data_IF_520072841269
#
_entry.id   IF_520072841269
#
_cell.length_a   1.000
_cell.length_b   1.000
_cell.length_c   1.000
_cell.angle_alpha   90.00
_cell.angle_beta   90.00
_cell.angle_gamma   90.00
#
_symmetry.space_group_name_H-M   'P 1'
#
loop_
_entity.id
_entity.type
_entity.pdbx_description
1 polymer ?
#
# COMPACT_ATOMS: atom_id res chain seq x y z
N UNK A 1 3.48 -23.59 7.88
CA UNK A 1 3.98 -24.06 6.53
C UNK A 1 4.78 -22.48 6.25
N UNK A 2 6.19 -22.52 5.90
CA UNK A 2 6.85 -20.80 5.58
C UNK A 2 6.22 -20.74 4.08
N UNK A 3 5.77 -19.29 4.34
CA UNK A 3 5.40 -18.65 3.17
C UNK A 3 6.57 -18.59 2.84
N UNK A 4 6.12 -18.70 0.78
CA UNK A 4 7.42 -18.86 0.01
C UNK A 4 6.76 -17.78 -1.16
N UNK A 5 7.54 -17.04 -1.95
CA UNK A 5 6.76 -16.24 -2.86
C UNK A 5 8.09 -16.89 -4.52
N UNK A 6 7.50 -16.55 -5.19
CA UNK A 6 7.67 -16.93 -6.55
C UNK A 6 8.29 -15.55 -7.68
N UNK A 7 9.26 -14.98 -7.88
CA UNK A 7 9.80 -13.87 -8.58
C UNK A 7 9.23 -14.97 -10.38
N UNK A 8 7.97 -14.20 -10.49
CA UNK A 8 7.61 -14.96 -11.77
C UNK A 8 8.28 -13.70 -12.88
N UNK A 9 8.54 -12.51 -12.70
CA UNK A 9 8.67 -11.04 -13.75
C UNK A 9 9.61 -10.32 -12.44
N UNK A 10 10.87 -9.94 -13.52
CA UNK A 10 11.60 -8.63 -13.21
C UNK A 10 11.36 -7.91 -14.17
N UNK A 11 11.10 -6.55 -14.47
CA UNK A 11 11.28 -5.63 -15.29
C UNK A 11 12.34 -4.51 -14.94
N UNK A 12 13.63 -4.97 -15.12
CA UNK A 12 14.87 -3.84 -14.93
C UNK A 12 14.92 -2.73 -15.43
N UNK A 13 15.17 -1.59 -14.71
CA UNK A 13 15.49 -0.13 -15.22
C UNK A 13 16.95 -0.28 -16.02
N UNK A 14 17.42 -0.28 -17.24
CA UNK A 14 18.56 -0.80 -18.17
C UNK A 14 19.21 0.90 -18.03
N UNK A 15 18.58 2.19 -17.93
CA UNK A 15 19.23 3.20 -17.46
C UNK A 15 19.56 3.97 -15.87
N UNK A 16 19.50 2.78 -15.22
CA UNK A 16 19.98 3.14 -13.63
C UNK A 16 18.52 3.35 -12.92
N UNK A 17 18.00 3.88 -11.58
CA UNK A 17 17.30 3.71 -11.13
C UNK A 17 16.36 5.15 -11.59
N UNK A 18 14.93 5.19 -12.50
CA UNK A 18 14.52 6.51 -11.72
C UNK A 18 14.21 7.41 -10.43
N UNK A 19 14.09 8.55 -10.60
CA UNK A 19 13.48 9.51 -9.66
C UNK A 19 12.40 9.38 -8.75
N UNK A 20 11.42 8.40 -9.46
CA UNK A 20 10.27 8.28 -8.97
C UNK A 20 9.48 7.04 -9.43
N UNK A 21 9.09 6.23 -8.32
CA UNK A 21 8.44 5.19 -8.18
C UNK A 21 7.22 4.77 -8.15
N UNK A 22 6.24 4.88 -8.06
CA UNK A 22 5.03 4.73 -7.97
C UNK A 22 4.21 3.69 -8.90
N UNK A 23 3.92 2.49 -7.78
CA UNK A 23 2.96 1.50 -8.57
C UNK A 23 1.00 2.27 -7.92
N UNK A 24 0.01 2.25 -9.01
CA UNK A 24 -1.18 2.66 -8.52
C UNK A 24 -2.03 1.72 -9.10
N UNK A 25 -2.85 1.32 -8.22
CA UNK A 25 -4.05 0.77 -8.54
C UNK A 25 -4.93 0.80 -9.43
N UNK A 26 -6.25 0.52 -10.11
CA UNK A 26 -7.26 1.05 -11.20
C UNK A 26 -8.36 -0.20 -10.85
N UNK A 27 -9.12 0.71 -10.20
CA UNK A 27 -10.62 -0.08 -9.53
C UNK A 27 -11.37 -1.22 -10.93
N UNK A 28 -10.70 -1.33 -12.15
CA UNK A 28 -11.37 -2.57 -12.83
C UNK A 28 -10.67 -3.88 -12.83
N UNK A 29 -9.10 -3.28 -11.93
CA UNK A 29 -8.48 -4.72 -12.21
C UNK A 29 -8.15 -5.09 -13.08
N UNK A 30 -7.99 -4.32 -14.25
CA UNK A 30 -7.41 -4.85 -16.13
C UNK A 30 -5.95 -4.58 -16.03
N UNK A 31 -5.13 -3.32 -15.26
CA UNK A 31 -4.09 -3.49 -15.07
C UNK A 31 -3.33 -2.63 -13.94
N UNK A 32 -2.38 -2.27 -13.62
CA UNK A 32 -1.80 -1.27 -12.89
C UNK A 32 -0.65 -0.40 -13.49
N UNK A 33 -1.06 0.48 -13.27
CA UNK A 33 0.09 1.80 -13.30
C UNK A 33 1.43 1.52 -12.87
N UNK A 34 2.35 1.54 -13.81
CA UNK A 34 3.95 1.70 -13.32
C UNK A 34 4.43 3.35 -13.54
N UNK A 35 4.50 4.31 -12.69
CA UNK A 35 4.78 5.30 -12.88
C UNK A 35 5.63 5.97 -12.56
N UNK A 36 7.04 6.31 -13.36
CA UNK A 36 8.56 6.74 -13.47
C UNK A 36 8.58 7.78 -14.32
N UNK A 37 9.58 9.19 -13.60
CA UNK A 37 9.82 10.57 -13.88
C UNK A 37 10.46 9.96 -15.41
N UNK A 38 10.71 8.84 -16.24
CA UNK A 38 10.77 8.52 -17.75
C UNK A 38 9.59 8.38 -18.56
N UNK A 39 8.61 7.30 -17.87
CA UNK A 39 7.62 7.19 -18.38
C UNK A 39 6.65 6.87 -17.04
N UNK A 40 4.86 6.33 -18.06
CA UNK A 40 3.99 5.88 -17.24
C UNK A 40 4.08 4.16 -18.33
N UNK A 41 3.70 3.27 -17.31
CA UNK A 41 3.71 2.27 -18.13
C UNK A 41 2.41 1.65 -18.16
N UNK A 42 2.00 0.52 -18.30
CA UNK A 42 0.60 -0.64 -17.35
C UNK A 42 1.44 -2.00 -17.64
N UNK A 43 1.02 -2.29 -16.38
CA UNK A 43 1.27 -4.00 -16.06
C UNK A 43 0.14 -4.73 -16.05
N UNK A 44 0.27 -5.29 -17.38
CA UNK A 44 -0.76 -6.36 -17.10
C UNK A 44 -0.54 -7.70 -17.55
N UNK A 45 -1.46 -9.02 -17.22
CA UNK A 45 -1.58 -10.11 -17.94
C UNK A 45 -2.09 -10.30 -18.74
N UNK A 46 -1.66 -11.54 -19.59
CA UNK A 46 -2.54 -11.67 -20.80
C UNK A 46 -1.41 -13.33 -21.62
N UNK A 47 -2.03 -13.46 -22.94
CA UNK A 47 -1.64 -14.87 -23.61
C UNK A 47 0.34 -14.80 -23.54
N UNK A 48 1.08 -14.05 -22.99
CA UNK A 48 2.90 -14.28 -22.88
C UNK A 48 3.16 -14.07 -21.28
N UNK A 49 1.69 -13.57 -20.26
CA UNK A 49 2.41 -14.21 -19.32
C UNK A 49 2.33 -12.28 -18.95
N UNK A 50 3.21 -11.60 -17.76
CA UNK A 50 3.25 -10.39 -17.24
C UNK A 50 3.83 -9.63 -18.33
N UNK A 51 3.20 -8.19 -18.88
CA UNK A 51 4.22 -7.55 -19.57
C UNK A 51 3.71 -6.24 -19.13
N UNK A 52 5.02 -5.44 -20.08
CA UNK A 52 5.07 -4.05 -19.05
C UNK A 52 5.12 -3.15 -20.53
N UNK A 53 3.49 -2.34 -20.46
CA UNK A 53 3.70 -1.57 -21.81
C UNK A 53 3.57 -0.23 -21.52
N UNK A 54 4.70 0.76 -22.26
CA UNK A 54 4.52 1.97 -21.90
C UNK A 54 3.89 2.90 -22.48
N UNK A 55 2.79 4.01 -21.73
CA UNK A 55 1.93 4.29 -22.56
C UNK A 55 2.98 5.64 -23.42
N UNK A 56 2.40 6.08 -24.62
CA UNK A 56 2.83 7.20 -25.54
C UNK A 56 2.56 8.32 -25.21
N UNK A 57 3.41 8.75 -24.50
CA UNK A 57 2.95 10.65 -24.63
C UNK A 57 4.21 11.20 -25.84
N UNK A 58 3.31 12.59 -26.43
CA UNK A 58 4.23 13.20 -27.62
C UNK A 58 5.07 13.65 -26.50
N UNK A 59 5.41 14.28 -25.61
CA UNK A 59 6.59 15.05 -25.22
C UNK A 59 7.09 13.97 -24.25
N UNK A 60 6.99 12.99 -23.53
CA UNK A 60 7.86 12.02 -23.68
C UNK A 60 8.85 11.62 -24.13
N UNK A 61 8.10 11.09 -25.68
CA UNK A 61 9.05 10.61 -27.02
C UNK A 61 10.05 11.63 -27.48
N UNK A 62 10.38 12.67 -26.74
CA UNK A 62 11.64 13.54 -27.16
C UNK A 62 12.43 13.50 -26.17
N UNK A 63 12.23 12.78 -24.75
CA UNK A 63 13.22 13.05 -24.10
C UNK A 63 13.59 14.50 -23.47
N UNK A 64 12.64 15.37 -23.61
CA UNK A 64 12.72 16.15 -23.01
C UNK A 64 11.34 16.67 -21.99
N UNK A 65 11.27 15.59 -21.51
CA UNK A 65 9.75 15.82 -20.61
C UNK A 65 10.02 14.37 -19.47
N UNK A 66 9.54 15.43 -18.00
CA UNK A 66 9.92 14.20 -17.23
C UNK A 66 8.38 13.80 -16.13
N UNK A 67 8.37 12.99 -16.18
CA UNK A 67 6.53 12.50 -15.43
C UNK A 67 6.81 13.10 -13.69
N UNK A 68 6.04 13.28 -13.45
CA UNK A 68 5.60 14.24 -12.05
C UNK A 68 4.96 12.92 -11.37
N UNK A 69 3.91 12.71 -11.76
CA UNK A 69 2.70 11.33 -11.17
C UNK A 69 1.42 10.94 -12.21
N UNK A 70 1.21 10.28 -12.07
CA UNK A 70 0.01 9.79 -12.88
C UNK A 70 -0.96 8.99 -12.07
N UNK A 71 -2.51 8.92 -13.03
CA UNK A 71 -3.50 8.34 -12.44
C UNK A 71 -4.52 8.14 -13.16
N UNK A 72 -5.66 6.68 -13.16
CA UNK A 72 -6.24 6.70 -14.01
C UNK A 72 -8.15 7.23 -14.01
N UNK A 73 -8.34 7.33 -15.07
CA UNK A 73 -9.76 7.81 -14.92
C UNK A 73 -10.71 7.05 -15.55
N UNK A 74 -11.50 6.18 -14.20
CA UNK A 74 -12.70 5.34 -15.05
C UNK A 74 -14.11 5.48 -15.00
N UNK A 75 -14.85 5.13 -15.66
CA UNK A 75 -16.22 5.37 -15.85
C UNK A 75 -17.22 4.53 -16.69
N UNK A 76 -17.73 3.92 -15.67
CA UNK A 76 -18.59 2.82 -15.38
C UNK A 76 -19.12 2.44 -16.74
N UNK A 77 -20.00 3.64 -17.35
CA UNK A 77 -20.80 3.01 -18.17
C UNK A 77 -20.54 3.00 -19.77
N UNK A 78 -19.05 3.52 -20.39
CA UNK A 78 -18.67 3.41 -20.80
C UNK A 78 -17.30 3.06 -21.22
N UNK A 79 -16.84 1.97 -20.36
CA UNK A 79 -15.45 1.15 -19.85
C UNK A 79 -14.22 1.49 -20.20
N UNK A 80 -14.81 2.60 -20.54
CA UNK A 80 -13.15 3.34 -21.24
C UNK A 80 -12.02 3.95 -19.75
N UNK A 81 -11.27 2.82 -19.85
CA UNK A 81 -10.34 3.61 -19.15
C UNK A 81 -8.92 4.62 -19.34
N UNK A 82 -8.96 5.74 -18.75
CA UNK A 82 -7.96 6.56 -19.46
C UNK A 82 -7.31 6.78 -18.35
N UNK A 83 -5.96 7.33 -18.80
CA UNK A 83 -4.68 7.50 -17.79
C UNK A 83 -4.75 9.22 -17.70
N UNK A 84 -4.76 9.98 -17.08
CA UNK A 84 -3.73 11.16 -16.67
C UNK A 84 -2.55 11.06 -16.32
N UNK A 85 -1.96 11.97 -17.30
CA UNK A 85 -0.38 11.66 -16.65
C UNK A 85 0.07 13.47 -16.87
N UNK A 86 0.75 14.06 -15.59
CA UNK A 86 1.35 15.48 -15.27
C UNK A 86 3.00 14.92 -15.60
N UNK A 87 2.76 16.01 -16.59
CA UNK A 87 4.73 16.00 -16.51
C UNK A 87 5.10 17.32 -16.77
N UNK A 88 6.51 17.88 -16.31
CA UNK A 88 7.26 18.95 -17.22
C UNK A 88 7.73 18.61 -18.25
N UNK A 89 8.40 20.00 -18.95
CA UNK A 89 8.99 20.62 -19.98
C UNK A 89 9.71 21.55 -19.61
N UNK A 90 11.09 21.29 -19.03
CA UNK A 90 11.80 22.28 -18.68
C UNK A 90 10.76 22.87 -16.89
N UNK A 91 10.80 24.26 -16.93
CA UNK A 91 9.82 24.95 -16.18
C UNK A 91 8.33 24.82 -15.87
N UNK A 92 7.67 24.30 -17.51
CA UNK A 92 6.09 24.08 -17.65
C UNK A 92 5.77 22.59 -17.37
N UNK A 93 4.85 23.14 -16.51
CA UNK A 93 3.79 22.00 -16.11
C UNK A 93 2.46 21.96 -17.21
N UNK A 94 2.30 20.29 -17.27
CA UNK A 94 1.03 19.98 -17.65
C UNK A 94 0.32 18.34 -17.55
N UNK A 95 -0.83 18.51 -17.26
CA UNK A 95 -1.85 16.99 -17.38
C UNK A 95 -2.07 17.40 -18.54
N UNK A 96 -1.52 16.18 -19.07
CA UNK A 96 -2.43 15.22 -19.94
C UNK A 96 -3.25 14.23 -20.23
N UNK A 97 -4.32 13.84 -20.33
CA UNK A 97 -5.77 12.90 -20.29
C UNK A 97 -5.18 11.81 -21.95
N UNK A 98 -4.86 10.51 -21.45
CA UNK A 98 -5.01 9.54 -23.01
C UNK A 98 -6.00 8.43 -22.91
N UNK A 99 -6.46 8.19 -23.99
CA UNK A 99 -7.23 6.79 -24.02
C UNK A 99 -6.46 5.68 -24.45
N UNK A 100 -6.87 4.76 -23.32
CA UNK A 100 -6.29 3.32 -23.62
C UNK A 100 -6.98 2.82 -24.75
N UNK A 101 -5.80 2.64 -25.46
CA UNK A 101 -6.28 1.67 -26.89
C UNK A 101 -6.22 0.58 -26.86
N UNK A 102 -7.18 -0.32 -26.24
CA UNK A 102 -6.77 -2.13 -26.05
C UNK A 102 -7.01 -2.69 -27.69
N UNK A 103 -6.38 -2.85 -28.45
CA UNK A 103 -6.80 -3.70 -29.78
C UNK A 103 -6.05 -3.78 -30.94
N UNK A 104 -5.32 -4.28 -31.29
CA UNK A 104 -5.05 -5.08 -32.60
C UNK A 104 -4.39 -3.17 -33.51
N UNK A 105 -3.14 -3.49 -34.04
CA UNK A 105 -2.55 -2.92 -34.88
C UNK A 105 -3.23 -3.10 -35.89
N UNK A 106 -3.98 -3.25 -37.11
CA UNK A 106 -4.93 -3.92 -38.04
C UNK A 106 -5.53 -2.72 -38.90
N UNK A 107 -4.95 -2.51 -40.03
CA UNK A 107 -5.44 -1.29 -40.76
C UNK A 107 -5.43 0.19 -40.59
N UNK A 108 -4.64 0.97 -41.18
CA UNK A 108 -4.71 2.21 -41.27
C UNK A 108 -5.90 3.12 -41.72
N UNK A 109 -6.67 3.86 -41.13
CA UNK A 109 -7.16 4.88 -41.43
C UNK A 109 -6.86 6.08 -39.85
N UNK A 110 -6.01 7.43 -40.37
CA UNK A 110 -5.18 8.38 -39.30
C UNK A 110 -7.01 8.74 -38.75
N UNK A 111 -7.68 8.05 -37.48
CA UNK A 111 -8.35 8.67 -36.90
C UNK A 111 -7.50 9.30 -35.75
N UNK A 112 -7.77 10.72 -36.05
CA UNK A 112 -7.60 11.93 -35.16
C UNK A 112 -7.28 11.58 -33.87
N UNK A 113 -6.28 11.99 -33.13
CA UNK A 113 -6.42 11.70 -31.52
C UNK A 113 -7.39 12.67 -31.16
N UNK A 114 -8.29 12.31 -30.51
CA UNK A 114 -9.87 13.19 -31.08
C UNK A 114 -9.82 13.17 -29.15
N UNK A 115 -9.63 14.67 -29.23
CA UNK A 115 -9.79 15.37 -27.96
C UNK A 115 -9.85 14.71 -26.21
N UNK A 116 -8.25 14.64 -26.18
CA UNK A 116 -7.89 13.85 -24.94
C UNK A 116 -7.35 15.40 -24.68
N UNK A 117 -7.98 15.95 -23.43
CA UNK A 117 -7.51 17.14 -22.87
C UNK A 117 -6.02 17.52 -22.55
N UNK A 118 -5.35 18.46 -22.69
CA UNK A 118 -4.80 18.70 -22.04
C UNK A 118 -4.47 20.06 -21.52
N UNK A 119 -3.85 20.13 -20.20
CA UNK A 119 -4.08 21.16 -18.99
C UNK A 119 -3.08 22.04 -18.73
N UNK A 120 -2.66 23.06 -18.69
CA UNK A 120 -0.94 23.66 -17.71
C UNK A 120 -1.35 23.70 -16.36
N UNK A 121 -0.47 23.10 -15.64
CA UNK A 121 -0.73 23.34 -14.26
C UNK A 121 0.44 24.46 -13.84
N UNK A 122 -0.16 25.08 -12.62
CA UNK A 122 1.03 26.16 -12.17
C UNK A 122 1.97 25.73 -10.70
N UNK A 123 1.46 24.39 -10.35
CA UNK A 123 2.09 24.02 -9.45
C UNK A 123 2.70 22.46 -9.50
N UNK A 124 3.80 21.93 -9.27
CA UNK A 124 3.67 20.48 -9.47
C UNK A 124 3.22 19.56 -8.58
N UNK A 125 2.64 18.28 -8.92
CA UNK A 125 1.98 17.41 -8.22
C UNK A 125 2.75 16.89 -7.40
N UNK A 126 2.02 16.49 -5.94
CA UNK A 126 2.77 15.67 -5.21
C UNK A 126 2.59 14.42 -5.08
N UNK A 127 1.55 14.03 -5.46
CA UNK A 127 0.90 12.38 -5.89
C UNK A 127 -1.11 13.06 -6.49
N UNK A 128 -1.11 11.81 -7.00
CA UNK A 128 -2.28 11.78 -7.83
C UNK A 128 -3.23 10.95 -7.57
N UNK A 129 -4.74 11.06 -7.73
CA UNK A 129 -5.39 9.52 -7.55
C UNK A 129 -6.57 9.88 -7.98
N UNK A 130 -7.20 8.83 -7.95
CA UNK A 130 -8.45 8.34 -9.10
C UNK A 130 -9.77 8.77 -8.24
N UNK A 131 -10.67 9.38 -8.14
CA UNK A 131 -11.57 10.03 -7.59
C UNK A 131 -13.18 9.70 -8.26
N UNK A 132 -14.21 10.12 -7.40
CA UNK A 132 -15.34 9.49 -8.09
C UNK A 132 -16.33 10.21 -6.91
N UNK A 133 -17.16 11.16 -7.17
CA UNK A 133 -18.15 11.68 -6.19
C UNK A 133 -19.30 12.08 -6.77
N UNK A 134 -20.42 11.98 -5.99
CA UNK A 134 -21.83 12.38 -6.25
C UNK A 134 -21.80 14.00 -6.23
N UNK A 135 -22.46 14.38 -7.03
CA UNK A 135 -22.76 16.54 -7.18
C UNK A 135 -24.50 15.92 -6.89
N UNK A 136 -24.72 17.61 -6.65
CA UNK A 136 -25.91 17.84 -6.34
C UNK A 136 -26.72 17.46 -8.09
N UNK A 137 -28.09 17.39 -8.04
CA UNK A 137 -28.74 17.19 -8.68
C UNK A 137 -28.64 15.96 -9.32
N UNK A 138 -27.80 15.49 -8.87
CA UNK A 138 -27.77 14.05 -9.50
C UNK A 138 -26.56 13.38 -10.76
N UNK A 139 -25.63 14.52 -10.49
CA UNK A 139 -24.31 14.55 -11.44
C UNK A 139 -23.63 13.59 -10.98
N UNK A 140 -22.57 12.66 -11.21
CA UNK A 140 -21.25 12.29 -11.09
C UNK A 140 -19.96 12.77 -11.27
N UNK A 141 -19.22 12.94 -10.48
CA UNK A 141 -17.74 13.21 -11.30
C UNK A 141 -16.97 12.11 -11.05
N UNK A 142 -16.64 11.84 -12.46
CA UNK A 142 -14.78 10.77 -12.72
C UNK A 142 -13.96 12.20 -13.00
N UNK A 143 -13.25 11.59 -12.07
CA UNK A 143 -11.59 11.83 -12.59
C UNK A 143 -10.60 11.64 -11.77
N UNK A 144 -9.21 12.50 -12.02
CA UNK A 144 -8.23 12.65 -11.15
C UNK A 144 -8.33 13.62 -10.01
N UNK A 145 -7.71 13.74 -9.02
CA UNK A 145 -7.67 14.63 -7.86
C UNK A 145 -5.95 14.74 -8.53
N UNK A 146 -5.40 15.91 -8.33
CA UNK A 146 -3.44 16.10 -8.45
C UNK A 146 -3.78 17.11 -7.07
N UNK A 147 -2.95 16.51 -6.54
CA UNK A 147 -2.29 17.17 -5.25
C UNK A 147 -1.11 18.18 -5.50
N UNK A 148 -0.86 19.29 -5.26
CA UNK A 148 0.22 20.01 -5.17
C UNK A 148 0.62 20.74 -3.51
N UNK A 149 1.31 21.38 -3.69
CA UNK A 149 1.77 21.71 -2.47
C UNK A 149 0.70 22.51 -1.15
N UNK A 150 0.13 23.15 -2.00
CA UNK A 150 -1.24 24.04 -1.24
C UNK A 150 -2.43 23.83 -1.47
N UNK A 151 -2.55 23.06 -2.46
CA UNK A 151 -4.31 22.92 -3.42
C UNK A 151 -4.33 21.56 -3.65
N UNK A 152 -5.53 21.59 -4.34
CA UNK A 152 -6.03 20.32 -4.87
C UNK A 152 -6.44 20.39 -6.40
N UNK A 153 -6.42 20.14 -7.65
CA UNK A 153 -7.22 20.22 -8.48
C UNK A 153 -7.68 18.79 -8.65
N UNK A 154 -9.27 18.77 -9.69
CA UNK A 154 -10.01 17.90 -10.10
C UNK A 154 -10.01 18.01 -11.67
N UNK A 155 -9.79 16.74 -12.17
CA UNK A 155 -9.75 16.98 -14.20
C UNK A 155 -10.69 15.53 -14.28
N UNK A 156 -11.90 15.71 -14.82
CA UNK A 156 -12.33 14.59 -15.02
C UNK A 156 -13.76 15.31 -16.03
N UNK A 157 -14.86 14.03 -15.50
CA UNK A 157 -15.78 14.19 -16.72
C UNK A 157 -17.12 14.53 -15.70
N UNK A 158 -18.24 14.83 -15.88
CA UNK A 158 -19.51 14.75 -15.19
C UNK A 158 -20.47 14.14 -16.16
N UNK A 159 -21.21 13.61 -15.52
CA UNK A 159 -22.22 12.41 -16.04
C UNK A 159 -23.34 12.89 -15.25
N UNK A 160 -24.67 12.83 -15.98
CA UNK A 160 -25.63 13.11 -15.58
C UNK A 160 -26.62 11.61 -15.48
N UNK A 161 -27.07 10.95 -14.57
CA UNK A 161 -27.74 9.74 -14.70
C UNK A 161 -29.20 9.65 -15.71
N UNK A 162 -29.98 11.54 -15.59
CA UNK A 162 -30.91 11.10 -16.25
C UNK A 162 -31.32 11.28 -17.80
N UNK A 163 -29.59 11.90 -18.38
CA UNK A 163 -29.42 12.15 -19.60
C UNK A 163 -28.88 11.39 -20.38
N UNK A 164 -28.62 10.30 -19.45
CA UNK A 164 -27.01 8.98 -20.34
C UNK A 164 -27.74 8.21 -21.35
N UNK A 165 -29.08 8.20 -21.08
CA UNK A 165 -30.56 8.05 -22.18
C UNK A 165 -30.15 8.32 -23.51
N UNK A 166 -29.90 9.53 -23.97
CA UNK A 166 -30.29 9.99 -24.66
C UNK A 166 -28.76 10.49 -25.26
N UNK A 167 -27.96 10.71 -26.28
CA UNK A 167 -27.19 10.90 -27.49
C UNK A 167 -26.10 10.86 -27.00
N UNK A 168 -24.66 10.89 -27.48
CA UNK A 168 -23.17 10.44 -27.33
C UNK A 168 -22.65 11.88 -27.75
N UNK A 169 -23.08 13.12 -26.82
CA UNK A 169 -21.88 13.70 -27.06
C UNK A 169 -21.03 13.41 -26.58
N UNK A 170 -19.74 13.87 -27.27
CA UNK A 170 -18.39 13.40 -26.21
C UNK A 170 -18.06 14.54 -25.16
N UNK A 171 -18.48 14.02 -23.78
CA UNK A 171 -18.31 14.46 -22.44
C UNK A 171 -16.30 14.55 -22.98
N UNK A 172 -16.16 16.00 -23.14
CA UNK A 172 -14.53 16.66 -22.69
C UNK A 172 -14.40 16.38 -21.41
N UNK A 173 -13.38 16.44 -20.90
CA UNK A 173 -12.22 16.30 -19.86
C UNK A 173 -12.43 17.52 -19.65
N UNK A 174 -12.88 17.68 -18.11
CA UNK A 174 -12.50 19.48 -17.58
C UNK A 174 -11.92 19.42 -16.52
N UNK A 175 -10.74 20.75 -16.28
CA UNK A 175 -10.25 21.19 -14.93
C UNK A 175 -11.80 21.33 -14.15
N UNK A 176 -12.46 20.95 -13.37
CA UNK A 176 -13.56 21.92 -12.13
C UNK A 176 -12.99 23.34 -11.95
N UNK A 177 -14.29 23.63 -11.71
CA UNK A 177 -13.56 25.20 -11.21
C UNK A 177 -13.98 24.98 -9.65
N UNK A 178 -13.54 26.62 -9.10
CA UNK A 178 -13.62 25.86 -7.33
C UNK A 178 -15.21 26.14 -6.94
N UNK A 179 -15.87 26.42 -7.46
CA UNK A 179 -17.70 26.40 -7.14
C UNK A 179 -18.05 25.09 -7.34
N UNK A 180 -17.73 24.28 -8.62
CA UNK A 180 -17.94 22.67 -9.03
C UNK A 180 -16.83 22.13 -7.90
N UNK A 181 -15.70 22.25 -7.65
CA UNK A 181 -15.35 21.62 -6.88
C UNK A 181 -15.42 21.56 -5.20
N UNK A 182 -15.84 22.73 -4.66
CA UNK A 182 -16.52 22.32 -3.72
C UNK A 182 -18.15 22.13 -3.46
N UNK A 183 -18.82 21.71 -4.48
CA UNK A 183 -19.69 20.94 -4.92
C UNK A 183 -20.05 19.65 -4.58
N UNK A 184 -18.81 19.15 -5.13
CA UNK A 184 -18.45 17.74 -5.39
C UNK A 184 -17.66 16.94 -3.91
N UNK A 185 -16.33 18.01 -3.39
CA UNK A 185 -15.56 18.00 -2.57
C UNK A 185 -15.40 19.10 -1.64
N UNK A 186 -16.67 19.33 -0.77
CA UNK A 186 -16.67 20.44 0.35
C UNK A 186 -15.61 20.29 0.97
N UNK A 187 -15.05 18.73 2.27
CA UNK A 187 -14.60 18.72 2.76
C UNK A 187 -12.98 18.94 2.52
N UNK A 188 -12.95 18.40 0.84
CA UNK A 188 -11.53 19.06 0.57
C UNK A 188 -11.37 20.31 0.31
N UNK A 189 -12.54 21.21 -0.28
CA UNK A 189 -12.48 22.51 -0.55
C UNK A 189 -11.32 23.37 0.31
N UNK A 190 -11.29 23.12 1.77
CA UNK A 190 -10.80 23.76 2.99
C UNK A 190 -9.63 22.83 3.46
N UNK A 191 -9.13 21.98 2.52
CA UNK A 191 -7.72 21.32 2.83
C UNK A 191 -6.40 21.45 2.23
N UNK A 192 -5.67 22.06 3.10
CA UNK A 192 -4.65 23.06 2.47
C UNK A 192 -3.03 22.43 2.55
N UNK A 193 -3.00 20.95 3.24
CA UNK A 193 -1.53 20.42 3.12
C UNK A 193 -1.23 19.55 2.59
N UNK A 194 0.25 19.57 2.42
CA UNK A 194 0.78 18.95 1.19
C UNK A 194 0.33 17.00 1.27
N UNK A 195 0.00 16.74 0.93
CA UNK A 195 -0.44 15.61 0.04
C UNK A 195 0.78 15.21 -0.44
N UNK A 196 1.08 13.39 0.37
CA UNK A 196 2.32 12.55 -0.15
C UNK A 196 1.72 11.50 -0.64
N UNK A 197 0.82 11.24 0.90
CA UNK A 197 0.14 9.40 0.48
C UNK A 197 -1.43 9.57 0.38
N UNK A 198 -1.94 9.09 -0.40
CA UNK A 198 -3.41 9.05 -0.42
C UNK A 198 -3.88 7.02 -0.32
N UNK A 199 -5.04 6.54 0.81
CA UNK A 199 -5.35 5.22 0.60
C UNK A 199 -6.69 5.54 0.69
N UNK A 200 -7.74 4.72 -0.09
CA UNK A 200 -9.24 5.21 -0.57
C UNK A 200 -9.88 3.36 -0.30
N UNK A 201 -10.45 3.32 0.85
CA UNK A 201 -11.52 1.56 0.92
C UNK A 201 -12.71 2.07 1.04
N UNK A 202 -13.61 1.61 -0.06
CA UNK A 202 -14.85 1.54 0.10
C UNK A 202 -15.56 -0.11 0.47
N UNK A 203 -16.09 -0.12 1.52
CA UNK A 203 -17.12 -1.56 1.80
C UNK A 203 -18.12 -1.64 0.80
N UNK A 204 -17.83 -3.00 0.64
CA UNK A 204 -18.45 -3.47 -0.60
C UNK A 204 -20.29 -3.92 -0.18
N UNK A 205 -20.51 -3.37 0.65
CA UNK A 205 -21.65 -4.09 1.83
C UNK A 205 -22.56 -3.44 2.52
N UNK A 206 -22.04 -2.36 2.70
CA UNK A 206 -22.58 -1.56 4.18
C UNK A 206 -22.53 0.30 3.85
N UNK A 207 -22.64 0.40 2.93
CA UNK A 207 -22.74 2.01 2.16
C UNK A 207 -21.69 3.20 3.04
N UNK A 208 -20.65 2.48 3.19
CA UNK A 208 -19.34 3.42 4.21
C UNK A 208 -17.93 3.19 3.29
N UNK A 209 -17.12 4.27 4.07
CA UNK A 209 -16.16 3.93 3.07
C UNK A 209 -14.77 5.31 4.09
N UNK A 210 -13.66 5.60 3.79
CA UNK A 210 -12.89 5.83 4.47
C UNK A 210 -11.60 6.29 2.82
N UNK A 211 -11.25 7.66 3.59
CA UNK A 211 -10.41 8.02 2.89
C UNK A 211 -8.56 8.71 3.91
N UNK A 212 -7.79 8.07 3.79
CA UNK A 212 -6.86 8.76 4.71
C UNK A 212 -5.79 9.21 3.73
N UNK A 213 -5.48 10.82 3.94
CA UNK A 213 -4.37 11.40 3.76
C UNK A 213 -3.56 11.55 4.39
N UNK A 214 -1.52 11.27 4.09
CA UNK A 214 -0.73 11.45 4.61
C UNK A 214 0.42 12.77 4.13
N UNK A 215 0.22 13.31 5.23
CA UNK A 215 1.20 14.91 4.87
C UNK A 215 2.59 15.00 4.91
N UNK A 216 3.26 16.11 4.29
CA UNK A 216 5.14 16.43 4.43
C UNK A 216 5.16 16.86 5.97
N UNK A 217 4.15 17.70 6.75
CA UNK A 217 4.24 17.88 8.05
C UNK A 217 4.43 17.09 9.30
N UNK A 218 3.91 15.48 8.77
CA UNK A 218 3.27 14.71 9.68
C UNK A 218 2.18 14.64 10.00
N UNK A 219 1.03 15.47 9.61
CA UNK A 219 -0.26 15.31 9.53
C UNK A 219 -0.82 13.96 8.87
N UNK A 220 -1.59 13.24 9.44
CA UNK A 220 -2.70 12.45 8.78
C UNK A 220 -3.93 12.62 9.41
N UNK A 221 -4.77 12.53 8.28
CA UNK A 221 -6.25 13.10 7.99
C UNK A 221 -6.72 11.58 7.62
N UNK A 222 -7.65 11.11 8.41
CA UNK A 222 -8.57 10.20 8.14
C UNK A 222 -10.50 10.94 7.86
N UNK A 223 -11.18 10.71 6.83
CA UNK A 223 -12.36 10.93 6.58
C UNK A 223 -12.70 9.42 6.15
N UNK A 224 -14.43 9.38 7.15
CA UNK A 224 -15.23 8.58 7.17
C UNK A 224 -16.45 8.70 6.41
N UNK A 225 -16.93 8.77 5.60
CA UNK A 225 -18.09 8.54 4.80
C UNK A 225 -18.99 8.01 4.68
N UNK A 226 -20.47 7.99 4.02
CA UNK A 226 -21.51 7.43 2.97
C UNK A 226 -21.36 7.26 1.85
N UNK A 227 -21.03 5.81 1.49
CA UNK A 227 -21.23 5.25 -0.16
C UNK A 227 -22.22 5.98 -0.64
N UNK A 228 -22.46 6.22 -1.52
CA UNK A 228 -23.50 6.47 -3.07
C UNK A 228 -23.25 6.27 -4.02
N UNK A 229 -23.78 5.38 -4.59
CA UNK A 229 -23.65 4.61 -6.42
C UNK A 229 -22.33 4.83 -6.37
N UNK A 230 -21.71 4.24 -5.38
CA UNK A 230 -20.20 3.83 -5.58
C UNK A 230 -19.26 5.23 -5.39
N UNK A 231 -19.73 6.17 -5.24
CA UNK A 231 -19.22 7.38 -4.78
C UNK A 231 -19.14 7.27 -3.21
N UNK A 232 -18.01 8.02 -2.90
CA UNK A 232 -17.45 8.32 -1.37
C UNK A 232 -17.97 9.52 -1.46
N UNK A 233 -18.99 9.96 -0.10
CA UNK A 233 -19.72 11.12 -0.02
C UNK A 233 -19.79 11.56 1.42
N UNK A 234 -20.02 12.79 2.03
CA UNK A 234 -20.06 13.73 3.03
C UNK A 234 -21.51 13.36 3.44
N UNK A 235 -21.48 14.19 4.32
CA UNK A 235 -20.32 14.48 5.74
C UNK A 235 -19.60 13.95 6.35
N UNK A 236 -18.60 13.96 5.81
CA UNK A 236 -17.49 13.21 6.83
C UNK A 236 -17.20 13.33 7.89
N UNK A 237 -17.00 12.03 8.95
CA UNK A 237 -16.12 12.01 10.42
C UNK A 237 -14.97 12.16 10.02
N UNK A 238 -14.29 12.87 10.89
CA UNK A 238 -12.41 13.07 10.61
C UNK A 238 -11.91 13.13 11.82
N UNK A 239 -11.08 12.46 11.36
CA UNK A 239 -9.54 12.00 12.66
C UNK A 239 -8.49 12.87 12.28
N UNK A 240 -7.85 13.49 12.52
CA UNK A 240 -6.78 13.48 12.79
C UNK A 240 -5.85 13.64 13.50
N UNK A 241 -4.51 12.52 12.69
CA UNK A 241 -3.31 12.37 14.00
C UNK A 241 -2.05 13.11 13.48
N UNK A 242 -1.04 12.87 14.48
CA UNK A 242 0.59 13.53 13.69
C UNK A 242 1.51 13.15 14.66
N UNK A 243 2.13 13.30 13.42
CA UNK A 243 3.60 12.27 13.24
C UNK A 243 4.92 13.58 13.60
N UNK A 244 6.29 13.22 13.10
CA UNK A 244 7.35 13.84 13.95
C UNK A 244 7.91 13.98 12.45
N UNK A 245 7.77 13.15 10.85
CA UNK A 245 7.88 14.04 9.90
C UNK A 245 7.32 13.48 8.65
N UNK A 246 7.95 13.38 7.40
CA UNK A 246 6.69 13.49 6.17
C UNK A 246 6.04 11.95 6.22
N UNK A 247 4.90 11.79 6.14
CA UNK A 247 4.06 10.57 6.20
C UNK A 247 4.73 9.80 4.46
N UNK A 248 4.97 9.11 4.20
CA UNK A 248 5.18 8.31 2.88
C UNK A 248 4.40 7.36 2.38
N UNK A 249 3.90 6.65 3.60
CA UNK A 249 2.54 5.78 3.12
C UNK A 249 1.33 5.62 4.29
N UNK A 250 -0.03 5.26 3.77
CA UNK A 250 -0.73 5.39 4.51
C UNK A 250 -1.69 4.26 3.73
N UNK A 251 -2.50 3.02 5.04
CA UNK A 251 -2.79 1.96 4.45
C UNK A 251 -3.76 1.67 5.15
N UNK A 252 -5.51 2.13 4.88
CA UNK A 252 -6.74 1.55 5.57
C UNK A 252 -6.72 0.23 5.71
N UNK A 253 -6.85 -0.61 6.65
CA UNK A 253 -7.45 -1.59 7.13
C UNK A 253 -8.40 -2.37 7.67
N UNK A 254 -9.84 -2.23 7.21
CA UNK A 254 -10.76 -1.98 8.27
C UNK A 254 -11.30 -3.17 8.44
N UNK A 255 -11.76 -3.47 9.74
CA UNK A 255 -12.11 -5.09 10.28
C UNK A 255 -13.28 -4.95 10.47
N UNK A 256 -13.99 -6.13 10.06
CA UNK A 256 -15.74 -5.98 10.79
C UNK A 256 -15.03 -7.11 12.36
N UNK A 257 -15.95 -6.04 13.39
CA UNK A 257 -15.90 -6.54 14.46
C UNK A 257 -17.71 -6.76 14.97
N UNK A 258 -17.10 -8.05 15.21
CA UNK A 258 -18.58 -8.85 16.28
C UNK A 258 -18.95 -8.33 17.46
N UNK A 259 -20.25 -7.27 17.89
CA UNK A 259 -20.97 -6.90 18.82
C UNK A 259 -21.03 -8.09 19.82
N UNK A 260 -21.02 -8.24 21.30
CA UNK A 260 -20.59 -9.12 22.13
C UNK A 260 -21.88 -9.63 22.27
N UNK A 261 -23.38 -9.02 21.85
CA UNK A 261 -24.45 -9.54 21.72
C UNK A 261 -25.41 -9.79 20.34
N UNK A 262 -24.13 -10.79 19.55
CA UNK A 262 -24.44 -10.91 18.18
C UNK A 262 -25.71 -10.31 17.33
N UNK A 263 -26.02 -9.20 17.61
CA UNK A 263 -27.34 -8.89 16.86
C UNK A 263 -26.79 -7.76 15.52
N UNK A 264 -25.19 -7.00 15.48
CA UNK A 264 -25.34 -6.39 14.75
C UNK A 264 -23.23 -6.52 14.73
N UNK A 265 -22.99 -6.73 13.75
CA UNK A 265 -21.71 -6.23 13.07
C UNK A 265 -21.36 -5.21 12.80
N UNK A 266 -19.98 -4.50 13.34
CA UNK A 266 -19.56 -3.04 13.16
C UNK A 266 -18.48 -2.98 12.49
N UNK A 267 -18.13 -2.04 11.42
CA UNK A 267 -16.46 -2.13 11.06
C UNK A 267 -15.98 -0.98 11.70
N UNK A 268 -14.64 -1.25 12.14
CA UNK A 268 -13.46 -0.74 12.76
C UNK A 268 -12.86 -0.32 11.73
N UNK A 269 -12.43 1.13 11.45
CA UNK A 269 -11.89 1.73 10.93
C UNK A 269 -10.22 1.21 11.59
N UNK A 270 -8.96 0.28 11.07
CA UNK A 270 -7.48 0.07 11.07
C UNK A 270 -6.50 1.21 9.87
N UNK A 271 -5.69 1.62 10.68
CA UNK A 271 -4.75 2.12 9.70
C UNK A 271 -3.25 2.23 10.08
N UNK A 272 -2.48 1.76 9.08
CA UNK A 272 -1.32 2.16 9.14
C UNK A 272 -0.43 3.22 8.47
N UNK A 273 0.12 3.91 9.41
CA UNK A 273 0.97 5.24 8.91
C UNK A 273 2.67 4.56 8.81
N UNK A 274 3.17 5.31 7.57
CA UNK A 274 4.66 5.12 7.59
C UNK A 274 5.17 6.71 7.08
N UNK A 275 6.41 7.01 8.12
CA UNK A 275 6.98 8.16 7.66
C UNK A 275 8.54 8.14 7.06
N UNK A 276 8.87 9.21 6.53
CA UNK A 276 10.39 8.85 6.02
C UNK A 276 11.17 9.27 7.50
N UNK A 277 10.38 9.50 8.64
CA UNK A 277 12.05 9.70 9.54
C UNK A 277 10.92 9.28 10.83
N UNK A 278 11.56 8.84 11.89
CA UNK A 278 10.82 7.50 13.02
C UNK A 278 10.30 6.43 12.56
N UNK A 279 9.32 6.12 13.05
CA UNK A 279 8.49 4.36 13.31
C UNK A 279 7.46 4.57 12.07
N UNK A 280 6.88 3.08 11.98
CA UNK A 280 5.64 2.78 11.04
C UNK A 280 4.87 2.58 12.71
N UNK A 281 3.67 3.32 12.37
CA UNK A 281 2.64 3.41 13.82
C UNK A 281 1.59 2.52 13.16
N UNK A 282 0.76 1.81 14.23
CA UNK A 282 -0.33 1.30 13.60
C UNK A 282 -1.60 1.94 14.13
N UNK A 283 -3.01 2.36 14.18
CA UNK A 283 -3.97 3.00 14.58
C UNK A 283 -5.27 2.21 14.76
N UNK A 284 -5.91 1.27 15.59
CA UNK A 284 -6.34 0.71 15.65
C UNK A 284 -8.13 0.94 15.98
N UNK A 285 -9.45 0.86 15.16
CA UNK A 285 -10.58 1.40 15.81
C UNK A 285 -10.47 2.83 16.20
N UNK A 286 -10.15 3.87 15.20
CA UNK A 286 -9.39 5.36 14.92
C UNK A 286 -11.16 6.10 15.08
N UNK A 287 -12.31 5.70 15.54
CA UNK A 287 -13.40 6.13 15.96
C UNK A 287 -13.81 5.66 16.63
N UNK A 288 -13.51 5.00 17.52
CA UNK A 288 -13.54 4.18 18.66
C UNK A 288 -13.51 5.39 19.98
N UNK A 289 -14.13 5.37 21.07
CA UNK A 289 -13.89 6.34 21.92
C UNK A 289 -12.54 6.14 23.35
N UNK A 290 -12.14 5.29 23.16
CA UNK A 290 -10.84 5.27 23.45
C UNK A 290 -9.96 6.40 23.40
N UNK A 291 -8.54 6.37 24.33
CA UNK A 291 -7.37 7.61 24.11
C UNK A 291 -6.40 6.18 23.14
N UNK A 292 -6.34 7.63 22.04
CA UNK A 292 -5.46 7.79 20.66
C UNK A 292 -4.22 6.49 21.29
N UNK A 293 -3.62 6.97 22.54
CA UNK A 293 -2.15 6.63 22.98
C UNK A 293 -3.22 4.87 23.64
N UNK A 294 -4.08 4.37 23.73
CA UNK A 294 -4.73 3.21 23.84
C UNK A 294 -4.87 1.79 22.59
N UNK A 295 -5.17 2.71 21.56
CA UNK A 295 -5.56 2.26 19.94
C UNK A 295 -4.41 2.63 19.35
N UNK A 296 -3.42 3.25 19.48
CA UNK A 296 -1.98 3.01 18.67
C UNK A 296 -0.85 2.21 19.26
N UNK A 297 -0.06 1.66 17.84
CA UNK A 297 0.66 0.75 18.29
C UNK A 297 2.20 1.20 17.41
N UNK A 298 3.19 1.20 17.91
CA UNK A 298 4.56 1.23 17.27
C UNK A 298 4.93 -0.13 16.66
N UNK A 299 5.39 -0.29 15.34
CA UNK A 299 5.92 -1.37 15.12
C UNK A 299 7.41 -1.80 15.35
N UNK A 300 7.68 -2.69 16.34
CA UNK A 300 9.10 -3.11 16.36
C UNK A 300 10.24 -3.22 15.24
N UNK A 301 11.59 -2.46 15.31
CA UNK A 301 12.56 -2.56 14.52
C UNK A 301 11.89 -1.64 13.51
N UNK A 302 10.93 -1.22 13.11
CA UNK A 302 10.64 -0.24 11.85
C UNK A 302 11.63 0.90 11.39
N UNK A 303 12.06 1.75 12.13
CA UNK A 303 13.30 2.76 12.63
C UNK A 303 14.72 2.19 12.25
N UNK A 304 14.92 0.93 12.29
CA UNK A 304 16.05 -0.13 12.22
C UNK A 304 16.79 0.34 10.93
N UNK A 305 16.15 0.57 9.97
CA UNK A 305 16.50 0.36 8.38
C UNK A 305 16.46 2.11 7.68
N UNK A 306 17.25 3.06 8.58
CA UNK A 306 16.99 4.75 7.93
C UNK A 306 15.69 4.78 7.89
N UNK A 307 14.83 4.75 6.42
CA UNK A 307 13.65 5.61 5.96
C UNK A 307 12.72 4.26 5.47
N UNK A 308 11.63 4.54 6.37
CA UNK A 308 10.21 3.57 5.62
C UNK A 308 9.90 4.75 4.45
N UNK A 309 9.74 3.73 2.81
CA UNK A 309 9.12 4.77 1.98
C UNK A 309 7.77 4.08 1.56
N UNK A 310 7.67 3.07 1.75
CA UNK A 310 6.59 2.28 1.56
C UNK A 310 5.88 1.60 2.66
N UNK A 311 4.07 1.39 2.61
CA UNK A 311 3.36 1.05 4.08
C UNK A 311 2.29 -0.06 2.84
N UNK A 312 1.91 -1.08 2.72
CA UNK A 312 1.01 -1.60 2.41
C UNK A 312 -0.23 -2.97 3.75
N UNK A 313 -0.91 -3.39 3.67
CA UNK A 313 -1.66 -4.30 4.52
C UNK A 313 -2.09 -5.08 3.26
N UNK A 314 -1.92 -6.60 3.52
CA UNK A 314 -2.03 -7.72 2.50
C UNK A 314 -2.01 -8.75 3.86
N UNK A 315 -2.43 -9.63 3.23
CA UNK A 315 -3.38 -11.28 3.37
C UNK A 315 -1.99 -11.52 2.72
N UNK A 316 -0.92 -11.99 3.47
CA UNK A 316 -0.06 -12.84 2.41
C UNK A 316 0.09 -13.91 3.27
N UNK A 317 -0.71 -14.74 3.31
CA UNK A 317 -0.40 -15.95 4.03
C UNK A 317 -1.82 -16.59 3.66
N UNK A 318 -2.72 -15.90 3.47
CA UNK A 318 -3.79 -16.17 2.64
C UNK A 318 -4.69 -17.06 3.96
N UNK A 319 -4.75 -16.59 5.46
CA UNK A 319 -5.92 -16.77 6.32
C UNK A 319 -7.22 -15.79 6.59
N UNK A 320 -7.33 -15.25 6.23
CA UNK A 320 -8.11 -13.72 6.21
C UNK A 320 -7.90 -13.10 6.68
N UNK A 321 -6.60 -12.77 7.27
CA UNK A 321 -6.12 -11.88 8.37
C UNK A 321 -5.37 -10.90 7.68
N UNK A 322 -4.89 -10.17 7.84
CA UNK A 322 -3.88 -8.75 7.33
C UNK A 322 -2.46 -8.92 7.95
N UNK A 323 -1.39 -9.11 7.14
CA UNK A 323 -0.05 -8.84 7.14
C UNK A 323 0.08 -7.18 7.37
N UNK A 324 0.99 -6.52 7.52
CA UNK A 324 1.72 -5.32 7.37
C UNK A 324 3.27 -5.54 6.66
N UNK A 325 2.82 -5.01 5.32
CA UNK A 325 4.41 -5.47 4.86
C UNK A 325 4.95 -3.17 4.53
N UNK A 326 6.25 -3.30 5.21
CA UNK A 326 6.92 -2.38 5.55
C UNK A 326 8.38 -2.11 3.91
N UNK A 327 8.38 -1.23 3.07
CA UNK A 327 9.64 -0.73 2.14
C UNK A 327 10.46 0.49 2.60
N UNK A 328 11.41 -0.10 2.54
CA UNK A 328 12.82 0.96 3.16
C UNK A 328 13.82 0.71 2.57
N UNK A 329 14.69 2.41 2.50
CA UNK A 329 15.92 2.57 1.59
C UNK A 329 16.94 1.95 1.87
N UNK A 330 16.95 1.07 2.48
CA UNK A 330 18.47 -0.11 3.23
C UNK A 330 17.74 -1.29 2.32
N UNK A 331 16.86 -1.26 1.66
CA UNK A 331 17.01 -2.53 0.49
C UNK A 331 15.83 -3.79 1.28
N UNK A 332 15.93 -3.48 2.67
CA UNK A 332 15.10 -4.75 3.64
C UNK A 332 13.50 -4.47 3.56
N UNK A 333 12.72 -5.14 3.16
CA UNK A 333 11.30 -5.36 3.48
C UNK A 333 11.32 -6.01 4.63
N UNK A 334 10.45 -5.14 5.47
CA UNK A 334 9.65 -6.23 6.91
C UNK A 334 8.73 -6.44 6.96
N UNK A 335 7.80 -7.58 7.20
CA UNK A 335 6.44 -8.22 7.56
C UNK A 335 6.19 -8.33 9.25
N UNK A 336 4.59 -7.86 9.27
CA UNK A 336 3.83 -7.94 10.41
C UNK A 336 2.72 -8.43 10.89
N UNK A 337 2.64 -9.22 11.58
CA UNK A 337 1.61 -10.25 11.93
C UNK A 337 1.18 -9.77 13.33
N UNK A 338 -0.56 -10.03 13.77
CA UNK A 338 -0.96 -9.80 15.01
C UNK A 338 -1.08 -11.18 15.63
N UNK A 339 -0.15 -10.92 17.20
CA UNK A 339 0.19 -12.09 17.41
C UNK A 339 -1.08 -12.45 18.85
N UNK A 340 -2.11 -12.03 18.51
CA UNK A 340 -2.99 -12.53 19.69
C UNK A 340 -3.37 -13.91 19.19
N UNK A 341 -3.02 -14.57 17.83
CA UNK A 341 -3.48 -16.04 17.40
C UNK A 341 -2.62 -17.24 17.50
N UNK A 342 -1.58 -16.69 17.55
CA UNK A 342 -0.26 -17.49 17.95
C UNK A 342 -0.30 -18.74 19.22
N UNK A 343 -0.75 -18.52 20.09
CA UNK A 343 -1.25 -19.33 21.36
C UNK A 343 -2.30 -19.85 21.71
N UNK A 344 -3.23 -20.52 20.57
CA UNK A 344 -3.97 -21.77 20.86
C UNK A 344 -3.83 -23.05 20.39
N UNK A 345 -2.71 -23.41 20.08
CA UNK A 345 -2.05 -24.52 20.11
C UNK A 345 -1.87 -25.18 21.39
N UNK A 346 -2.20 -26.35 21.52
CA UNK A 346 -2.01 -27.66 22.82
C UNK A 346 -1.14 -27.86 22.89
N UNK A 347 0.28 -27.16 23.73
CA UNK A 347 1.29 -28.04 24.33
C UNK A 347 1.02 -27.61 25.53
N UNK A 348 0.52 -29.03 26.37
CA UNK A 348 0.98 -29.42 27.68
C UNK A 348 2.44 -30.00 27.66
N UNK A 349 3.28 -28.98 28.34
CA UNK A 349 4.29 -29.74 28.94
C UNK A 349 4.58 -28.93 30.67
N UNK A 350 4.36 -30.51 31.14
CA UNK A 350 4.47 -30.06 32.25
C UNK A 350 5.46 -30.09 33.30
N UNK A 351 6.10 -29.22 33.98
CA UNK A 351 6.62 -29.33 35.32
C UNK A 351 8.51 -29.33 35.29
N UNK A 352 8.88 -29.03 35.73
CA UNK A 352 9.41 -28.61 36.78
C UNK A 352 11.28 -28.63 37.19
N UNK A 353 11.48 -28.19 37.92
CA UNK A 353 12.66 -27.72 38.68
C UNK A 353 14.29 -28.58 38.11
N UNK A 354 14.83 -26.99 37.73
CA UNK A 354 15.82 -26.43 38.73
C UNK A 354 17.09 -27.71 39.18
N UNK A 355 18.06 -27.59 39.50
CA UNK A 355 19.38 -28.06 40.38
C UNK A 355 20.70 -27.88 39.34
N UNK A 356 22.11 -28.27 40.39
CA UNK A 356 22.90 -27.22 40.32
C UNK A 356 24.27 -27.96 39.98
N UNK A 357 25.22 -27.46 39.00
CA UNK A 357 26.56 -27.06 39.51
C UNK A 357 27.56 -28.65 39.96
N UNK A 358 28.78 -28.29 39.29
CA UNK A 358 30.28 -28.87 39.38
C UNK A 358 30.26 -30.45 38.64
N UNK A 359 31.41 -30.63 38.62
CA UNK A 359 32.87 -29.99 37.97
C UNK A 359 33.72 -30.47 37.33
N UNK A 360 34.29 -29.82 36.88
CA UNK A 360 35.96 -30.23 36.07
C UNK A 360 36.29 -31.29 35.00
N UNK A 361 36.66 -31.17 33.77
CA UNK A 361 38.18 -31.41 33.70
C UNK A 361 38.59 -31.20 32.46
N UNK A 362 40.41 -30.62 32.33
CA UNK A 362 40.73 -30.60 31.73
C UNK A 362 41.82 -31.56 31.25
N UNK A 363 41.86 -31.82 29.62
CA UNK A 363 43.37 -31.63 29.24
C UNK A 363 43.73 -31.16 27.49
N UNK A 364 44.86 -31.47 27.20
CA UNK A 364 45.39 -30.10 26.35
C UNK A 364 45.89 -31.59 25.08
N UNK A 365 46.60 -30.48 24.18
CA UNK A 365 47.68 -30.46 23.38
C UNK A 365 46.93 -31.37 21.44
N UNK A 366 47.05 -30.36 20.52
CA UNK A 366 47.46 -30.21 19.37
C UNK A 366 48.30 -31.56 18.98
N UNK A 367 48.30 -31.60 17.67
CA UNK A 367 48.72 -30.90 16.41
C UNK A 367 48.56 -31.59 14.97
N UNK A 368 48.40 -30.72 14.18
CA UNK A 368 48.51 -30.07 12.40
C UNK A 368 48.37 -29.13 12.55
N UNK A 369 49.06 -28.62 11.21
CA UNK A 369 49.28 -27.04 10.43
C UNK A 369 49.81 -27.46 9.04
N UNK A 370 49.42 -26.80 8.11
CA UNK A 370 48.81 -25.05 8.16
C UNK A 370 48.26 -25.33 6.46
N UNK A 371 47.50 -23.80 6.23
CA UNK A 371 47.27 -24.08 4.90
C UNK A 371 45.99 -24.36 4.01
N UNK A 372 45.60 -23.00 3.05
CA UNK A 372 44.67 -21.97 2.97
C UNK A 372 43.10 -21.36 2.84
N UNK A 373 41.90 -21.14 3.29
CA UNK A 373 41.89 -19.41 3.43
C UNK A 373 42.06 -19.23 1.89
N UNK A 374 41.37 -18.76 1.26
CA UNK A 374 40.11 -17.74 1.66
C UNK A 374 38.52 -17.66 1.08
N UNK A 375 37.77 -16.93 0.87
CA UNK A 375 37.15 -16.27 1.90
C UNK A 375 35.71 -15.77 1.77
N UNK A 376 34.46 -16.43 2.69
CA UNK A 376 33.13 -15.35 2.91
C UNK A 376 32.96 -15.49 4.07
N UNK A 377 32.79 -14.74 5.51
CA UNK A 377 33.03 -14.84 6.48
C UNK A 377 31.37 -13.91 6.69
N UNK A 378 29.97 -14.23 7.50
CA UNK A 378 28.82 -13.47 7.17
C UNK A 378 29.28 -12.76 8.86
N UNK A 379 28.62 -11.71 8.36
CA UNK A 379 29.19 -10.44 10.02
C UNK A 379 28.10 -9.96 10.81
N UNK A 380 26.56 -10.90 10.39
CA UNK A 380 25.47 -10.87 10.94
C UNK A 380 25.09 -11.77 12.52
N UNK A 381 26.12 -12.38 13.20
CA UNK A 381 26.60 -13.41 14.36
C UNK A 381 26.65 -13.00 15.40
N UNK A 382 27.07 -11.76 16.06
CA UNK A 382 28.25 -10.89 16.45
C UNK A 382 27.57 -10.01 17.14
N UNK A 383 26.32 -9.70 17.24
CA UNK A 383 25.49 -8.54 18.77
C UNK A 383 24.45 -9.11 19.60
N UNK A 384 24.85 -10.23 19.98
CA UNK A 384 24.04 -11.12 21.16
C UNK A 384 25.38 -10.68 22.14
N UNK A 385 25.40 -10.40 23.39
CA UNK A 385 26.35 -10.85 24.23
C UNK A 385 27.43 -9.46 24.57
N UNK A 386 26.93 -7.95 25.37
CA UNK A 386 27.63 -7.63 25.77
C UNK A 386 27.21 -7.17 27.26
N UNK A 387 27.95 -7.97 28.03
CA UNK A 387 28.15 -8.02 29.88
C UNK A 387 28.66 -6.31 30.39
N UNK A 388 28.18 -5.40 30.56
CA UNK A 388 29.17 -4.20 31.41
C UNK A 388 28.82 -4.30 32.96
N UNK A 389 29.87 -4.23 33.17
CA UNK A 389 30.15 -4.39 34.27
C UNK A 389 30.33 -3.45 35.61
N UNK A 390 29.37 -2.91 36.71
CA UNK A 390 29.41 -2.09 37.61
C UNK A 390 29.76 -0.60 38.05
N UNK A 391 29.03 0.18 38.13
CA UNK A 391 28.93 1.27 38.69
C UNK A 391 27.60 1.70 39.92
N UNK A 392 28.04 2.39 41.16
CA UNK A 392 27.04 1.77 42.06
C UNK A 392 25.99 3.49 41.93
N UNK A 393 25.08 3.11 41.78
CA UNK A 393 23.59 4.14 42.99
C UNK A 393 23.55 5.73 43.10
N UNK A 394 22.67 5.97 42.65
CA UNK A 394 22.09 7.23 43.26
C UNK A 394 20.65 7.11 42.98
N UNK A 395 19.28 6.98 43.97
CA UNK A 395 18.08 6.98 43.59
C UNK A 395 17.36 7.88 43.04
N UNK A 396 16.89 7.94 42.25
CA UNK A 396 15.95 8.92 41.75
C UNK A 396 14.32 8.38 41.04
N UNK A 397 13.29 8.68 42.03
CA UNK A 397 11.90 8.88 42.03
C UNK A 397 11.16 7.52 41.30
N UNK A 398 10.45 6.47 41.71
CA UNK A 398 10.22 5.42 41.41
C UNK A 398 8.99 6.24 39.83
N UNK A 399 9.21 5.57 38.47
CA UNK A 399 8.61 5.87 37.68
C UNK A 399 7.48 5.04 37.60
N UNK A 400 5.97 5.37 37.34
CA UNK A 400 5.00 4.38 37.70
C UNK A 400 5.15 3.38 36.26
N UNK A 401 4.51 2.01 37.29
CA UNK A 401 5.09 0.94 36.54
C UNK A 401 4.50 1.11 35.08
N UNK A 402 4.98 1.18 34.13
CA UNK A 402 4.42 0.75 32.11
C UNK A 402 3.73 -1.09 32.83
N UNK A 403 2.50 -0.94 32.58
CA UNK A 403 2.08 -2.33 32.77
C UNK A 403 2.56 -2.49 31.24
N UNK A 404 3.19 -3.44 31.01
CA UNK A 404 3.75 -4.30 30.02
C UNK A 404 2.69 -4.65 28.87
N UNK A 405 2.52 -3.70 27.94
CA UNK A 405 1.52 -3.68 27.11
C UNK A 405 1.88 -4.73 26.40
N UNK A 406 1.48 -6.07 25.68
CA UNK A 406 1.85 -6.84 25.07
C UNK A 406 1.53 -6.25 23.07
N UNK A 407 3.00 -6.07 23.15
CA UNK A 407 2.98 -6.26 21.78
C UNK A 407 2.18 -6.82 20.47
N UNK A 408 0.45 -6.28 19.90
CA UNK A 408 0.01 -7.01 19.36
C UNK A 408 0.46 -7.54 17.91
N UNK A 409 1.78 -6.49 17.33
CA UNK A 409 2.18 -6.79 16.11
C UNK A 409 3.47 -7.11 16.77
N UNK A 410 3.54 -8.13 15.78
CA UNK A 410 5.12 -9.43 15.82
C UNK A 410 5.73 -9.16 14.24
N UNK A 411 6.91 -8.72 14.15
CA UNK A 411 7.73 -9.21 12.84
C UNK A 411 7.85 -10.49 12.78
N UNK A 412 7.32 -10.78 11.57
CA UNK A 412 7.65 -12.19 11.49
C UNK A 412 8.91 -12.04 11.16
N UNK A 413 9.47 -13.51 10.96
CA UNK A 413 10.85 -13.51 10.62
C UNK A 413 11.11 -14.26 9.15
N UNK A 414 12.17 -13.92 8.28
CA UNK A 414 12.88 -14.10 7.09
C UNK A 414 12.73 -15.87 6.57
N UNK A 415 12.50 -16.80 7.85
CA UNK A 415 12.14 -18.03 7.51
C UNK A 415 10.74 -17.69 7.50
N UNK A 416 9.51 -17.22 7.98
CA UNK A 416 8.33 -17.67 7.92
C UNK A 416 8.13 -16.62 6.73
N UNK A 417 8.97 -15.84 6.19
CA UNK A 417 8.08 -15.43 4.27
C UNK A 417 9.36 -14.43 4.17
N UNK A 418 9.94 -15.48 3.01
CA UNK A 418 11.08 -15.49 2.14
C UNK A 418 10.51 -14.46 0.47
N UNK A 419 11.52 -13.46 0.39
CA UNK A 419 11.87 -12.44 -0.71
C UNK A 419 12.69 -11.91 -0.73
N UNK A 420 13.17 -11.93 -1.70
CA UNK A 420 14.41 -11.47 -1.83
C UNK A 420 13.97 -10.40 -3.24
N UNK A 421 14.91 -9.33 -2.84
CA UNK A 421 14.52 -7.67 -3.75
C UNK A 421 16.18 -7.07 -3.28
N UNK A 422 15.97 -6.44 -4.75
CA UNK A 422 17.35 -6.09 -4.65
C UNK A 422 17.29 -3.89 -4.84
N UNK A 423 17.96 -3.32 -4.17
CA UNK A 423 17.94 -1.49 -3.92
C UNK A 423 16.63 -0.96 -2.96
N UNK A 424 16.75 -0.22 -2.77
CA UNK A 424 15.40 0.62 -2.22
C UNK A 424 14.46 0.23 -2.48
N UNK A 425 13.14 0.19 -1.47
CA UNK A 425 11.75 0.09 -1.68
C UNK A 425 10.90 0.92 -1.85
N UNK A 426 10.62 1.47 -3.20
CA UNK A 426 9.74 2.74 -2.84
C UNK A 426 7.83 2.97 -3.22
N UNK A 427 7.81 1.34 -3.77
CA UNK A 427 6.51 1.59 -3.62
C UNK A 427 5.57 -0.32 -3.72
N UNK A 428 5.23 -0.57 -2.72
CA UNK A 428 4.23 -1.69 -2.63
C UNK A 428 2.58 -2.16 -3.74
N UNK A 429 2.70 -3.16 -4.16
CA UNK A 429 0.94 -3.38 -4.19
C UNK A 429 0.78 -4.59 -4.23
N UNK A 430 -0.29 -5.00 -3.32
CA UNK A 430 -1.00 -6.61 -3.23
C UNK A 430 -2.47 -6.51 -3.95
N UNK A 431 -2.08 -7.24 -5.18
CA UNK A 431 -3.20 -7.33 -5.81
C UNK A 431 -3.29 -8.55 -6.89
N UNK A 432 -4.48 -9.22 -6.87
CA UNK A 432 -4.78 -10.12 -8.30
C UNK A 432 -4.83 -9.58 -9.63
N UNK A 433 -3.82 -9.60 -10.40
CA UNK A 433 -3.72 -9.11 -12.08
C UNK A 433 -3.39 -10.03 -12.84
N UNK A 434 -3.35 -11.50 -13.13
CA UNK A 434 -3.88 -12.71 -13.53
C UNK A 434 -5.09 -13.42 -13.96
N UNK A 435 -5.71 -12.89 -12.83
CA UNK A 435 -7.56 -12.89 -12.42
C UNK A 435 -7.32 -14.68 -12.09
N UNK A 436 -6.51 -15.37 -11.58
CA UNK A 436 -6.89 -16.60 -10.95
C UNK A 436 -7.76 -16.58 -9.38
N UNK A 437 -7.26 -15.35 -8.76
CA UNK A 437 -8.18 -15.67 -7.71
C UNK A 437 -6.91 -15.41 -6.41
N UNK A 438 -5.65 -15.37 -6.63
CA UNK A 438 -4.88 -14.99 -5.79
C UNK A 438 -3.52 -14.01 -6.08
N UNK A 439 -4.01 -13.08 -5.08
CA UNK A 439 -3.20 -11.61 -5.41
C UNK A 439 -1.49 -11.83 -5.56
N UNK A 440 -1.24 -11.17 -6.83
CA UNK A 440 0.23 -10.81 -6.65
C UNK A 440 1.26 -9.57 -5.43
N UNK A 441 1.95 -9.92 -5.03
CA UNK A 441 2.95 -9.17 -4.86
C UNK A 441 3.71 -8.29 -5.90
N UNK A 442 3.45 -6.78 -6.25
CA UNK A 442 4.24 -6.19 -6.79
C UNK A 442 5.46 -5.22 -5.83
N UNK A 443 6.21 -4.91 -6.49
CA UNK A 443 7.52 -3.94 -5.83
C UNK A 443 8.21 -2.94 -6.78
N UNK A 444 8.07 -2.05 -6.38
CA UNK A 444 8.81 -1.03 -6.96
C UNK A 444 9.76 -0.72 -6.43
N UNK A 445 11.43 -0.83 -6.36
CA UNK A 445 12.27 -0.51 -6.25
C UNK A 445 13.51 0.07 -7.29
N UNK A 446 14.61 0.42 -6.58
CA UNK A 446 15.68 1.47 -7.46
C UNK A 446 16.05 0.59 -8.71
N UNK A 447 16.10 -1.10 -8.74
CA UNK A 447 16.34 -1.58 -9.25
C UNK A 447 15.93 -2.13 -10.41
N UNK A 448 14.34 -2.35 -10.34
CA UNK A 448 12.92 -2.79 -11.73
C UNK A 448 11.94 -2.89 -10.89
N UNK A 449 10.91 -3.15 -11.51
CA UNK A 449 9.75 -3.58 -10.89
C UNK A 449 9.73 -5.40 -10.80
N UNK A 450 9.40 -6.26 -9.73
CA UNK A 450 9.36 -7.09 -9.55
C UNK A 450 7.92 -7.50 -9.80
N UNK A 451 7.27 -8.70 -9.93
CA UNK A 451 5.73 -9.48 -9.68
C UNK A 451 6.51 -11.01 -9.34
N UNK A 452 6.00 -11.17 -7.56
CA UNK A 452 5.85 -11.99 -6.78
C UNK A 452 4.62 -12.91 -6.87
N UNK A 453 4.40 -14.23 -7.50
CA UNK A 453 3.18 -14.99 -6.96
C UNK A 453 3.58 -15.66 -5.86
N UNK A 454 2.08 -16.03 -5.08
CA UNK A 454 2.87 -17.11 -4.01
C UNK A 454 3.06 -18.66 -4.39
N UNK A 455 3.64 -19.36 -4.04
CA UNK A 455 3.48 -20.82 -4.29
C UNK A 455 2.41 -21.67 -4.36
N UNK A 456 2.44 -22.17 -5.68
CA UNK A 456 1.34 -22.62 -6.28
C UNK A 456 1.13 -24.13 -5.02
N UNK A 457 1.58 -24.78 -4.25
CA UNK A 457 1.72 -25.85 -3.57
C UNK A 457 1.25 -25.20 -2.22
N UNK A 458 1.39 -24.21 -1.33
CA UNK A 458 1.06 -23.24 -0.47
C UNK A 458 -0.22 -23.13 -0.60
N UNK A 459 -0.76 -22.44 -1.82
CA UNK A 459 -2.18 -21.67 -2.03
C UNK A 459 -3.12 -23.27 -2.42
N UNK A 460 -2.54 -24.73 -3.23
CA UNK A 460 -3.12 -25.44 -2.15
C UNK A 460 -3.27 -25.87 -1.73
N UNK A 461 -3.04 -25.90 -0.36
CA UNK A 461 -2.96 -26.69 0.80
C UNK A 461 -3.94 -26.00 1.18
N UNK A 462 -3.75 -24.42 1.04
CA UNK A 462 -4.62 -23.71 1.66
C UNK A 462 -6.01 -23.94 1.57
N UNK A 463 -6.76 -23.67 0.17
CA UNK A 463 -7.38 -24.36 -0.62
C UNK A 463 -8.45 -25.68 -0.32
N UNK A 464 -7.53 -26.74 0.39
CA UNK A 464 -7.36 -28.01 0.63
C UNK A 464 -7.91 -27.74 2.08
N UNK A 465 -7.45 -26.93 3.12
CA UNK A 465 -7.77 -26.95 4.35
C UNK A 465 -9.04 -26.30 4.22
N UNK A 466 -9.56 -25.22 3.53
CA UNK A 466 -10.87 -24.63 3.51
C UNK A 466 -11.90 -25.66 2.90
N UNK A 467 -11.73 -26.55 2.07
CA UNK A 467 -12.92 -26.81 0.99
C UNK A 467 -12.98 -28.12 2.82
N UNK A 468 -11.58 -28.58 3.29
CA UNK A 468 -12.38 -29.45 4.70
C UNK A 468 -13.12 -29.22 5.73
N UNK A 469 -12.83 -27.71 6.03
CA UNK A 469 -13.56 -27.34 7.55
C UNK A 469 -14.91 -26.99 6.73
N UNK A 470 -15.09 -26.88 5.21
CA UNK A 470 -16.60 -26.57 4.60
C UNK A 470 -17.35 -27.92 4.57
N UNK A 471 -16.74 -28.93 4.57
CA UNK A 471 -17.07 -30.47 4.15
C UNK A 471 -17.73 -30.74 5.91
N UNK A 472 -16.92 -30.56 6.82
CA UNK A 472 -17.14 -30.80 8.03
C UNK A 472 -18.73 -29.99 8.73
N UNK A 473 -18.37 -28.76 8.98
CA UNK A 473 -19.23 -28.13 9.04
C UNK A 473 -20.81 -28.00 8.62
N UNK A 474 -20.44 -28.52 7.00
CA UNK A 474 -22.11 -29.29 6.64
C UNK A 474 -22.35 -30.50 6.83
N UNK A 475 -21.30 -31.16 7.45
CA UNK A 475 -21.93 -32.81 8.11
C UNK A 475 -22.16 -32.80 10.07
N UNK A 476 -22.00 -31.49 10.38
CA UNK A 476 -22.42 -31.41 11.93
C UNK A 476 -23.66 -30.20 11.89
N UNK A 477 -24.28 -30.23 10.56
CA UNK A 477 -26.03 -29.62 10.67
C UNK A 477 -26.87 -30.39 10.01
N UNK A 478 -26.49 -32.10 10.08
CA UNK A 478 -27.62 -32.91 9.85
C UNK A 478 -28.25 -33.20 10.96
#
# INVERSE_FOLDING_TARGET
MSMHFHQRRFFAYLSGAPNLHTLSSVSSHSHTLVTTDRCVSLLSYGDSGYSLHKLEVDALRTGKADVVAAAAIERPETCQSRVAVAYAVGDALFLQVLAHHHGSIGNGDDAEASGCGTFQLEAAPTCMFSAQAAGPNGDVFYGVMVCCTDSMLAFGYIENEKEASTTGSATVCTRLNNDQFAAFFPELSTFTYTILAVDIYTSPGKDQGWVAFGCADGLVRVFHGSMRRGCLGGPFQTKDLQLNGPVTGVALFPKQKTAPNNSTSTWCCNLLVTCAIGQAVVYEDLYNTSTEDENSEVLVDSDTFDSIFAGITADIDLDGEVELLLGTDSQVMLAYKDGAEGDRGHEDVTGDATKSFHDLDIDASASASPTSLDSSHNIWNELETIEIAGEEVYPSVAEPSLLVRRQKWQRLSRSQWDLETFGAIYSLLWRDINHDGVPELLIASSTGIYVYEADPAFVINKVEHVLAALHTSSTTTK
#
